data_IF_038722443924
#
_entry.id   IF_038722443924
#
_cell.length_a   1.000
_cell.length_b   1.000
_cell.length_c   1.000
_cell.angle_alpha   90.00
_cell.angle_beta   90.00
_cell.angle_gamma   90.00
#
_symmetry.space_group_name_H-M   'P 1'
#
loop_
_entity.id
_entity.type
_entity.pdbx_description
1 polymer ?
#
# COMPACT_ATOMS: atom_id res chain seq x y z
N UNK A 1 23.66 11.18 -12.59
CA UNK A 1 22.52 10.69 -12.03
C UNK A 1 21.40 11.41 -12.90
N UNK A 2 20.43 10.78 -13.22
CA UNK A 2 19.37 11.65 -13.58
C UNK A 2 18.10 11.50 -12.93
N UNK A 3 18.03 11.68 -11.53
CA UNK A 3 16.97 11.76 -10.66
C UNK A 3 17.49 13.19 -9.78
N UNK A 4 15.92 13.64 -9.65
CA UNK A 4 16.06 14.85 -8.19
C UNK A 4 16.23 13.91 -7.56
N UNK A 5 16.87 14.53 -6.25
CA UNK A 5 17.31 13.75 -5.02
C UNK A 5 17.18 15.25 -4.38
N UNK A 6 16.22 15.42 -3.04
CA UNK A 6 16.67 16.50 -2.20
C UNK A 6 17.32 16.47 -1.25
N UNK A 7 17.93 17.94 -1.35
CA UNK A 7 19.39 17.89 0.30
C UNK A 7 19.01 17.72 1.34
N UNK A 8 17.81 17.36 2.01
CA UNK A 8 17.25 16.83 2.95
C UNK A 8 16.30 15.77 3.18
N UNK A 9 16.61 15.05 1.92
CA UNK A 9 16.45 13.95 1.95
C UNK A 9 17.81 12.98 2.70
N UNK A 10 17.20 11.92 3.57
CA UNK A 10 18.14 11.21 4.69
C UNK A 10 18.24 9.70 4.00
N UNK A 11 19.24 9.38 3.25
CA UNK A 11 19.41 7.93 2.28
C UNK A 11 20.91 7.30 2.98
N UNK A 12 20.19 6.27 3.16
CA UNK A 12 21.45 4.91 3.61
C UNK A 12 22.58 5.34 2.39
N UNK A 13 23.49 4.26 2.30
CA UNK A 13 24.63 4.48 1.89
C UNK A 13 24.65 3.48 0.36
N UNK A 14 23.96 2.17 0.81
CA UNK A 14 23.33 1.17 0.17
C UNK A 14 21.97 1.17 -0.61
N UNK A 15 21.26 2.18 -0.61
CA UNK A 15 20.22 2.86 -1.37
C UNK A 15 20.45 2.08 -2.64
N UNK A 16 19.71 2.01 -3.26
CA UNK A 16 19.43 1.91 -5.08
C UNK A 16 18.64 2.76 -5.65
N UNK A 17 18.52 3.87 -6.13
CA UNK A 17 17.86 4.42 -7.03
C UNK A 17 18.07 4.55 -8.77
N UNK A 18 16.96 4.15 -8.89
CA UNK A 18 16.99 4.04 -10.74
C UNK A 18 16.91 5.61 -11.51
N UNK A 19 16.74 5.53 -12.30
CA UNK A 19 16.89 7.16 -13.22
C UNK A 19 15.61 7.56 -13.26
N UNK A 20 15.48 8.47 -13.64
CA UNK A 20 14.82 9.82 -13.35
C UNK A 20 13.21 9.51 -12.11
N UNK A 21 14.13 9.04 -11.30
CA UNK A 21 13.36 9.28 -9.79
C UNK A 21 13.37 10.56 -9.15
N UNK A 22 12.18 10.53 -8.54
CA UNK A 22 11.95 11.48 -7.77
C UNK A 22 11.94 11.64 -6.09
N UNK A 23 13.00 11.82 -5.23
CA UNK A 23 12.28 12.15 -4.06
C UNK A 23 12.70 13.02 -3.64
N UNK A 24 11.45 13.21 -2.50
CA UNK A 24 11.08 14.62 -1.98
C UNK A 24 11.71 15.08 -0.35
N UNK A 25 11.57 16.29 0.08
CA UNK A 25 12.21 16.97 0.83
C UNK A 25 12.11 16.32 2.00
N UNK A 26 12.83 16.10 3.39
CA UNK A 26 12.51 14.94 4.34
C UNK A 26 12.45 13.21 3.98
N UNK A 27 12.36 13.18 3.05
CA UNK A 27 12.50 11.59 2.66
C UNK A 27 13.58 10.68 3.26
N UNK A 28 13.28 9.58 3.89
CA UNK A 28 14.05 9.19 4.79
C UNK A 28 13.95 7.50 3.88
N UNK A 29 15.52 7.09 3.38
CA UNK A 29 15.22 5.59 2.77
C UNK A 29 16.22 4.88 3.64
N UNK A 30 15.74 3.70 4.38
CA UNK A 30 16.81 2.81 5.15
C UNK A 30 17.50 2.28 4.16
N UNK A 31 18.45 1.05 4.91
CA UNK A 31 19.69 0.38 4.21
C UNK A 31 19.02 -0.37 3.41
N UNK A 32 19.31 -0.71 2.44
CA UNK A 32 18.97 -1.94 1.56
C UNK A 32 17.99 -1.41 0.32
N UNK A 33 17.42 -0.05 0.78
CA UNK A 33 15.83 0.40 0.16
C UNK A 33 16.66 0.71 -1.49
N UNK A 34 15.58 -0.40 -2.73
CA UNK A 34 15.40 -0.15 -3.86
C UNK A 34 14.26 0.79 -4.97
N UNK A 35 14.65 1.50 -5.11
CA UNK A 35 13.63 2.47 -6.07
C UNK A 35 14.12 2.04 -7.79
N UNK A 36 13.24 1.73 -8.32
CA UNK A 36 13.24 1.63 -9.75
C UNK A 36 12.91 2.99 -10.33
N UNK A 37 13.43 3.04 -11.67
CA UNK A 37 13.12 3.98 -13.01
C UNK A 37 12.12 4.31 -12.41
N UNK A 38 11.81 5.49 -12.91
CA UNK A 38 10.31 6.43 -13.13
C UNK A 38 9.39 6.79 -11.91
N UNK A 39 10.21 6.14 -10.79
CA UNK A 39 9.12 6.66 -9.30
C UNK A 39 9.72 7.59 -8.76
N UNK A 40 8.26 7.70 -7.86
CA UNK A 40 8.27 9.17 -6.98
C UNK A 40 8.10 8.80 -5.32
N UNK A 41 8.90 9.54 -4.77
CA UNK A 41 9.20 9.74 -3.14
C UNK A 41 8.75 10.33 -2.60
N UNK A 42 7.11 10.68 -2.11
CA UNK A 42 7.13 12.03 -1.80
C UNK A 42 7.68 12.83 -0.31
N UNK A 43 7.29 14.06 0.16
CA UNK A 43 8.18 14.13 0.93
C UNK A 43 7.54 13.63 2.44
N UNK A 44 8.66 13.71 3.38
CA UNK A 44 8.22 13.26 4.75
C UNK A 44 8.17 12.06 4.83
N UNK A 45 8.56 10.91 3.81
CA UNK A 45 8.16 9.71 4.01
C UNK A 45 9.17 8.80 4.23
N UNK A 46 9.11 7.89 5.06
CA UNK A 46 9.86 6.60 5.64
C UNK A 46 9.38 5.46 4.94
N UNK A 47 10.51 4.88 4.55
CA UNK A 47 10.82 3.58 3.97
C UNK A 47 11.97 2.63 4.43
N UNK A 48 11.44 1.68 5.13
CA UNK A 48 11.98 1.01 6.08
C UNK A 48 13.14 -0.53 5.28
N UNK A 49 13.61 -0.68 5.83
CA UNK A 49 14.89 -1.73 5.25
C UNK A 49 14.50 -2.55 4.53
N UNK A 50 15.65 -2.82 3.20
CA UNK A 50 15.02 -3.49 2.16
C UNK A 50 13.86 -3.96 1.41
N UNK A 51 12.90 -2.70 1.46
CA UNK A 51 11.97 -2.33 1.41
C UNK A 51 12.30 -1.75 -1.02
N UNK A 52 11.28 -2.67 -1.19
CA UNK A 52 11.23 -2.50 -2.72
C UNK A 52 10.44 -1.77 -3.68
N UNK A 53 10.70 -0.22 -4.15
CA UNK A 53 9.67 0.05 -4.59
C UNK A 53 9.89 0.25 -6.47
N UNK A 54 8.70 -0.42 -7.24
CA UNK A 54 9.04 -0.80 -8.52
C UNK A 54 8.73 0.24 -9.25
N UNK A 55 8.79 -0.07 -10.56
CA UNK A 55 9.04 1.30 -12.04
C UNK A 55 7.63 1.58 -11.80
N UNK A 56 7.46 3.10 -11.96
CA UNK A 56 6.70 3.83 -12.14
C UNK A 56 5.46 3.79 -10.87
N UNK A 57 6.02 3.71 -9.99
CA UNK A 57 5.56 3.79 -8.45
C UNK A 57 5.47 5.13 -7.92
N UNK A 58 4.18 5.57 -7.72
CA UNK A 58 4.21 7.01 -6.41
C UNK A 58 3.86 6.67 -5.06
N UNK A 59 5.13 6.91 -4.13
CA UNK A 59 4.62 6.86 -2.81
C UNK A 59 4.36 8.20 -2.37
N UNK A 60 3.46 8.58 -2.22
CA UNK A 60 2.74 10.02 -1.37
C UNK A 60 3.82 10.44 -0.35
N UNK A 61 2.90 11.38 0.46
CA UNK A 61 3.46 12.23 1.59
C UNK A 61 3.33 11.53 2.68
N UNK A 62 3.89 11.87 3.65
CA UNK A 62 4.21 11.79 4.75
C UNK A 62 4.09 9.51 4.80
N UNK A 63 3.96 9.29 3.95
CA UNK A 63 3.60 7.74 4.40
C UNK A 63 4.87 7.11 4.92
N UNK A 64 4.24 6.26 6.12
CA UNK A 64 4.89 5.50 6.65
C UNK A 64 5.24 3.80 6.01
N UNK A 65 6.09 3.23 5.74
CA UNK A 65 6.25 1.97 5.26
C UNK A 65 7.02 1.00 6.12
N UNK A 66 7.17 0.02 6.76
CA UNK A 66 8.30 -0.65 7.05
C UNK A 66 8.75 -1.57 6.48
N UNK A 67 9.49 -2.51 6.67
CA UNK A 67 10.60 -3.43 6.72
C UNK A 67 10.76 -4.85 5.18
N UNK A 68 11.30 -4.61 4.59
CA UNK A 68 11.30 -6.23 3.54
C UNK A 68 9.68 -6.09 3.04
N UNK A 69 9.26 -4.88 2.33
CA UNK A 69 7.98 -4.64 1.63
C UNK A 69 8.20 -4.73 0.04
N UNK A 70 7.52 -5.03 -0.77
CA UNK A 70 7.49 -5.16 -1.80
C UNK A 70 6.06 -4.58 -3.06
N UNK A 71 6.43 -3.66 -3.12
CA UNK A 71 5.76 -3.12 -4.52
C UNK A 71 5.75 -3.03 -5.68
N UNK A 72 5.18 -3.44 -6.63
CA UNK A 72 5.79 -3.77 -7.65
C UNK A 72 5.25 -2.56 -8.90
N UNK A 73 5.33 -2.90 -10.26
CA UNK A 73 5.22 -1.06 -10.84
C UNK A 73 4.22 -1.03 -11.21
N UNK A 74 3.77 0.35 -11.22
CA UNK A 74 2.23 1.12 -11.23
C UNK A 74 1.68 1.29 -10.02
N UNK A 75 2.60 0.70 -9.16
CA UNK A 75 1.73 1.04 -7.62
C UNK A 75 1.56 2.82 -7.47
N UNK A 76 0.18 2.60 -6.83
CA UNK A 76 -0.05 4.34 -5.96
C UNK A 76 -0.51 4.19 -4.02
N UNK A 77 0.47 4.68 -3.41
CA UNK A 77 0.46 4.43 -2.59
C UNK A 77 -0.04 6.13 -1.67
N UNK A 78 -1.12 6.68 -1.30
CA UNK A 78 -1.31 7.97 -1.44
C UNK A 78 -0.96 8.28 -0.41
N UNK A 79 -0.91 9.76 0.62
CA UNK A 79 -0.75 10.66 0.96
C UNK A 79 -1.03 10.04 2.94
N UNK A 80 -0.01 9.77 3.54
CA UNK A 80 -0.65 9.42 5.22
C UNK A 80 -0.70 8.06 5.40
N UNK A 81 -0.47 7.05 4.17
CA UNK A 81 -0.57 5.97 3.92
C UNK A 81 0.61 5.09 5.44
N UNK A 82 -0.06 4.35 6.03
CA UNK A 82 0.97 3.32 7.17
C UNK A 82 0.80 1.96 6.76
N UNK A 83 2.12 1.63 6.15
CA UNK A 83 2.44 0.32 5.88
C UNK A 83 3.33 -0.56 6.70
N UNK A 84 3.20 -1.88 7.06
CA UNK A 84 3.63 -2.42 8.20
C UNK A 84 4.91 -3.37 7.67
N UNK A 85 5.35 -3.98 8.43
CA UNK A 85 6.69 -4.77 7.46
C UNK A 85 6.17 -5.91 6.50
N UNK A 86 6.77 -6.57 5.43
CA UNK A 86 6.51 -7.49 4.86
C UNK A 86 5.25 -7.70 4.32
N UNK A 87 4.74 -6.55 3.98
CA UNK A 87 3.96 -5.93 2.67
C UNK A 87 3.78 -6.46 1.45
N UNK A 88 3.29 -7.04 0.57
CA UNK A 88 3.28 -7.10 -0.68
C UNK A 88 2.55 -6.56 -1.57
N UNK A 89 2.57 -5.92 -2.63
CA UNK A 89 1.26 -5.03 -3.37
C UNK A 89 2.01 -5.44 -4.90
N UNK A 90 1.13 -6.08 -4.95
CA UNK A 90 1.13 -6.49 -7.15
C UNK A 90 0.96 -5.21 -7.85
N UNK A 91 0.86 -4.99 -8.86
CA UNK A 91 1.42 -3.93 -9.63
C UNK A 91 -0.17 -3.44 -10.13
N UNK A 92 -0.54 -2.11 -10.36
CA UNK A 92 -1.86 -1.38 -10.57
C UNK A 92 -2.07 -1.85 -9.04
N UNK A 93 -1.62 -1.86 -8.33
CA UNK A 93 -2.42 -1.56 -6.98
C UNK A 93 -2.70 -0.08 -6.09
N UNK A 94 -3.50 0.49 -5.85
CA UNK A 94 -3.83 1.80 -5.33
C UNK A 94 -4.42 1.60 -3.89
N UNK A 95 -3.62 2.26 -3.05
CA UNK A 95 -4.05 2.50 -1.37
C UNK A 95 -4.51 4.31 -1.31
N UNK A 96 -6.05 4.31 -1.19
CA UNK A 96 -6.17 5.91 -0.80
C UNK A 96 -5.22 6.80 0.61
N UNK A 97 -5.66 7.58 0.34
CA UNK A 97 -4.91 8.18 1.26
C UNK A 97 -5.44 7.71 2.92
N UNK A 98 -4.21 7.78 3.86
CA UNK A 98 -4.69 7.45 5.30
C UNK A 98 -4.85 6.14 5.63
N UNK A 99 -4.29 5.25 4.65
CA UNK A 99 -4.88 3.61 4.33
C UNK A 99 -4.04 3.04 5.66
N UNK A 100 -4.56 1.86 6.39
CA UNK A 100 -3.65 1.56 7.41
C UNK A 100 -3.54 -0.13 6.87
N UNK A 101 -2.24 -0.64 6.48
CA UNK A 101 -1.72 -1.86 5.93
C UNK A 101 -1.30 -2.47 7.01
N UNK A 102 -1.26 -3.43 7.95
CA UNK A 102 -0.51 -4.02 8.88
C UNK A 102 0.83 -5.01 8.26
N UNK A 103 1.56 -5.60 9.48
CA UNK A 103 2.29 -6.71 8.75
C UNK A 103 2.07 -8.00 7.91
N UNK A 104 2.35 -8.47 6.85
CA UNK A 104 2.32 -9.56 6.30
C UNK A 104 1.20 -9.77 5.71
N UNK A 105 0.66 -8.54 5.06
CA UNK A 105 -0.22 -8.00 4.61
C UNK A 105 0.15 -8.81 2.55
N UNK A 106 -0.36 -9.32 1.78
CA UNK A 106 -0.57 -9.44 0.68
C UNK A 106 -1.95 -9.33 -0.42
N UNK A 107 -1.28 -8.18 -0.83
CA UNK A 107 -2.41 -7.58 -2.19
C UNK A 107 -1.76 -8.20 -3.63
N UNK A 108 -2.54 -8.73 -4.53
CA UNK A 108 -2.00 -9.27 -5.62
C UNK A 108 -2.34 -7.74 -6.66
N UNK A 109 -2.21 -7.94 -8.12
CA UNK A 109 -2.55 -7.17 -9.14
C UNK A 109 -3.68 -6.01 -9.15
N UNK A 110 -3.56 -4.99 -9.31
CA UNK A 110 -4.99 -4.71 -9.60
C UNK A 110 -5.45 -4.21 -8.21
N UNK A 111 -5.60 -4.61 -7.16
CA UNK A 111 -6.14 -4.38 -6.07
C UNK A 111 -6.30 -2.98 -5.55
N UNK A 112 -7.56 -2.25 -4.96
CA UNK A 112 -7.95 -1.08 -4.75
C UNK A 112 -8.60 -0.89 -3.32
N UNK A 113 -7.84 -0.05 -2.54
CA UNK A 113 -8.90 0.74 -1.53
C UNK A 113 -9.25 2.12 -1.72
N UNK A 114 -10.48 2.18 -1.34
CA UNK A 114 -11.16 3.07 -1.70
C UNK A 114 -11.56 4.47 -0.38
N UNK A 115 -11.43 5.22 -0.87
CA UNK A 115 -11.85 6.57 -0.06
C UNK A 115 -13.18 7.49 -0.39
N UNK A 116 -14.32 6.85 -1.25
CA UNK A 116 -15.46 8.04 -1.82
C UNK A 116 -15.54 8.85 -0.60
N UNK A 117 -15.28 10.19 -0.71
CA UNK A 117 -15.56 11.61 0.08
C UNK A 117 -17.36 11.20 0.52
N UNK A 118 -17.91 11.36 2.00
CA UNK A 118 -19.15 11.75 2.62
C UNK A 118 -19.48 13.42 2.36
N UNK A 119 -20.24 13.16 1.37
CA UNK A 119 -20.99 14.72 0.62
C UNK A 119 -21.79 15.49 1.51
N UNK A 120 -21.75 14.53 2.67
CA UNK A 120 -22.71 14.81 3.54
C UNK A 120 -22.52 15.26 5.35
N UNK A 121 -21.11 15.17 4.99
CA UNK A 121 -20.35 15.03 6.31
C UNK A 121 -18.81 15.67 6.33
N UNK A 122 -18.90 17.13 5.39
CA UNK A 122 -17.84 17.82 4.98
C UNK A 122 -16.81 17.80 4.13
N UNK A 123 -17.47 16.62 3.51
CA UNK A 123 -16.40 15.72 2.45
C UNK A 123 -14.78 14.68 3.57
N UNK A 124 -15.73 14.50 4.53
CA UNK A 124 -15.00 13.54 5.20
C UNK A 124 -14.95 12.27 4.86
N UNK A 125 -13.30 11.53 4.65
CA UNK A 125 -13.07 10.47 4.33
C UNK A 125 -12.84 9.61 5.21
N UNK A 126 -13.83 7.81 4.64
CA UNK A 126 -12.83 7.19 5.65
C UNK A 126 -12.61 5.94 4.87
N UNK A 127 -10.90 5.60 5.33
CA UNK A 127 -10.27 4.08 4.78
C UNK A 127 -10.24 3.55 5.54
N UNK A 128 -10.30 2.27 5.07
CA UNK A 128 -10.81 1.08 5.95
C UNK A 128 -9.31 0.96 6.28
N UNK A 129 -8.88 -0.62 7.18
CA UNK A 129 -7.80 -1.25 7.64
C UNK A 129 -7.34 -2.49 7.08
N UNK A 130 -6.17 -3.07 5.93
CA UNK A 130 -6.46 -4.16 6.18
C UNK A 130 -5.16 -4.85 7.14
N UNK A 131 -6.13 -5.67 8.08
CA UNK A 131 -5.30 -6.43 9.58
C UNK A 131 -4.03 -7.77 8.88
N UNK A 132 -3.47 -8.05 9.63
CA UNK A 132 -2.18 -8.23 9.80
C UNK A 132 -2.72 -9.99 9.21
N UNK A 133 -1.70 -10.04 8.37
CA UNK A 133 -1.34 -11.69 7.53
C UNK A 133 -3.18 -11.84 6.69
N UNK A 134 -3.72 -10.80 6.26
CA UNK A 134 -4.47 -10.82 5.13
C UNK A 134 -4.34 -10.96 4.19
N UNK A 135 -4.94 -11.59 2.60
CA UNK A 135 -4.30 -12.13 1.45
C UNK A 135 -5.36 -11.45 0.80
N UNK A 136 -5.10 -11.02 -0.23
CA UNK A 136 -6.19 -10.59 -1.32
C UNK A 136 -5.75 -10.67 -2.66
N UNK A 137 -6.82 -11.62 -3.32
CA UNK A 137 -6.48 -12.33 -5.07
C UNK A 137 -6.73 -10.91 -6.19
N UNK A 138 -6.37 -11.26 -7.15
CA UNK A 138 -5.96 -10.03 -7.58
C UNK A 138 -7.68 -9.45 -8.35
N UNK A 139 -7.66 -7.87 -8.27
CA UNK A 139 -8.66 -7.14 -8.54
C UNK A 139 -9.99 -7.20 -8.12
N UNK A 140 -9.08 -6.93 -6.37
CA UNK A 140 -10.09 -6.73 -5.45
C UNK A 140 -9.98 -5.65 -5.14
N UNK A 141 -11.61 -4.82 -4.92
CA UNK A 141 -11.74 -3.89 -4.66
C UNK A 141 -12.62 -3.88 -3.22
N UNK A 142 -11.59 -2.74 -2.10
CA UNK A 142 -12.31 -2.58 -0.86
C UNK A 142 -12.88 -1.33 -0.80
N UNK A 143 -14.25 -1.38 -0.60
CA UNK A 143 -15.41 -0.24 -0.26
C UNK A 143 -14.69 0.75 1.45
N UNK A 144 -15.04 2.01 1.10
CA UNK A 144 -14.66 3.20 2.16
C UNK A 144 -15.14 2.45 3.56
N UNK A 145 -14.27 3.02 4.45
CA UNK A 145 -14.66 2.16 5.70
C UNK A 145 -14.33 0.86 6.06
N UNK A 146 -14.40 0.15 5.13
CA UNK A 146 -14.07 -1.74 5.47
C UNK A 146 -12.98 -1.83 6.19
N UNK A 147 -12.96 -2.56 7.16
CA UNK A 147 -11.41 -3.32 7.72
C UNK A 147 -11.81 -4.51 7.45
N UNK A 148 -10.80 -5.48 7.15
CA UNK A 148 -10.47 -6.65 6.45
C UNK A 148 -9.24 -7.27 7.94
N UNK A 149 -10.44 -8.68 8.20
CA UNK A 149 -9.64 -8.99 9.15
C UNK A 149 -8.17 -10.15 9.22
N UNK A 150 -7.71 -10.29 10.39
CA UNK A 150 -6.43 -10.97 10.30
C UNK A 150 -6.33 -12.41 9.57
N UNK A 151 -5.45 -12.74 8.86
CA UNK A 151 -5.31 -14.09 8.23
C UNK A 151 -6.71 -14.28 7.21
N UNK A 152 -7.32 -13.48 6.86
CA UNK A 152 -8.54 -13.45 6.18
C UNK A 152 -8.28 -13.69 4.87
N UNK A 153 -8.72 -14.19 3.89
CA UNK A 153 -8.67 -14.01 2.20
C UNK A 153 -9.75 -13.96 1.74
N UNK A 154 -9.32 -12.98 0.75
CA UNK A 154 -10.51 -12.24 -0.48
C UNK A 154 -9.99 -12.86 -1.25
N UNK A 155 -10.77 -13.29 -2.36
CA UNK A 155 -10.83 -14.53 -3.41
C UNK A 155 -10.64 -13.31 -4.48
N UNK A 156 -10.20 -13.22 -5.92
CA UNK A 156 -10.25 -12.35 -6.77
C UNK A 156 -11.48 -12.02 -7.59
N UNK A 157 -11.20 -10.80 -8.09
CA UNK A 157 -12.46 -9.97 -8.74
C UNK A 157 -13.46 -9.83 -7.72
N UNK A 158 -13.24 -9.52 -6.21
CA UNK A 158 -14.55 -9.41 -5.17
C UNK A 158 -14.27 -7.64 -4.84
N UNK A 159 -15.25 -7.46 -4.50
CA UNK A 159 -15.71 -6.18 -4.02
C UNK A 159 -16.19 -6.31 -2.43
N UNK A 160 -15.30 -5.81 -1.62
CA UNK A 160 -15.74 -6.05 -0.37
C UNK A 160 -16.58 -5.08 0.22
N UNK A 161 -17.69 -5.46 1.21
CA UNK A 161 -18.81 -3.81 1.22
C UNK A 161 -18.58 -3.74 2.64
N UNK A 162 -18.21 -4.59 3.51
CA UNK A 162 -18.38 -4.29 4.67
C UNK A 162 -17.22 -5.67 5.35
N UNK A 163 -17.36 -5.13 6.86
CA UNK A 163 -16.30 -5.59 8.05
C UNK A 163 -16.17 -6.65 7.34
N UNK A 164 -14.88 -7.75 7.23
CA UNK A 164 -14.74 -8.76 7.14
C UNK A 164 -13.75 -9.48 8.36
N UNK A 165 -14.27 -10.51 9.42
CA UNK A 165 -13.94 -10.98 10.50
C UNK A 165 -12.81 -11.48 10.37
N UNK A 166 -12.14 -12.04 11.37
CA UNK A 166 -10.67 -12.75 11.64
C UNK A 166 -10.92 -14.17 10.96
N UNK A 167 -10.06 -13.92 9.89
CA UNK A 167 -9.66 -16.23 10.17
C UNK A 167 -10.95 -16.60 9.05
N UNK A 168 -11.58 -15.55 8.28
CA UNK A 168 -12.59 -16.10 7.05
C UNK A 168 -12.43 -15.62 5.30
N UNK A 169 -12.48 -16.57 5.19
CA UNK A 169 -12.47 -17.04 3.31
C UNK A 169 -13.79 -15.94 2.48
N UNK A 170 -13.65 -14.79 2.22
CA UNK A 170 -14.52 -14.16 1.02
C UNK A 170 -14.61 -13.69 -0.01
N UNK A 171 -15.10 -14.22 -0.58
CA UNK A 171 -15.34 -13.75 -2.43
C UNK A 171 -17.00 -13.44 -2.90
N UNK A 172 -16.45 -12.57 -4.15
CA UNK A 172 -17.71 -11.84 -5.02
C UNK A 172 -18.17 -10.35 -5.13
N UNK A 173 -18.84 -10.04 -5.37
CA UNK A 173 -19.26 -8.64 -6.05
C UNK A 173 -20.99 -8.48 -5.92
N UNK A 174 -21.91 -8.20 -4.77
CA UNK A 174 -20.68 -8.15 -3.26
C UNK A 174 -19.92 -9.10 -2.35
N UNK A 175 -19.00 -9.19 -2.00
CA UNK A 175 -18.11 -10.29 -1.90
C UNK A 175 -19.05 -10.75 0.11
N UNK A 176 -19.30 -12.36 -0.08
CA UNK A 176 -19.49 -12.74 0.78
C UNK A 176 -18.74 -14.19 1.66
N UNK A 177 -19.22 -14.22 2.71
CA UNK A 177 -18.40 -15.36 3.89
C UNK A 177 -18.52 -16.38 2.80
N UNK A 178 -17.45 -17.36 2.82
CA UNK A 178 -17.47 -18.98 1.95
C UNK A 178 -17.54 -19.92 3.22
N UNK A 179 -16.18 -19.70 3.86
CA UNK A 179 -15.52 -20.82 5.02
C UNK A 179 -14.54 -20.03 5.77
N UNK A 180 -14.32 -20.41 6.82
CA UNK A 180 -13.10 -19.69 7.79
C UNK A 180 -11.52 -20.60 7.17
N UNK A 181 -10.59 -19.79 6.87
CA UNK A 181 -9.43 -19.69 6.93
C UNK A 181 -8.45 -21.20 7.26
N UNK A 182 -7.89 -21.96 6.79
CA UNK A 182 -7.01 -22.95 7.41
C UNK A 182 -5.82 -22.55 8.26
#
# INVERSE_FOLDING_TARGET
MNSFISETATIATDVKIGRFCIVEDGAILESGVSIEDYSMIGANTKIGKGTRIGTYTKVGESVVIGQSCSFTSFCEIRDNCQLGDRVIMGSRGTLSAGTVVEDDVVMKYAFVVTDTPDLSKNNEKSVGRLKKGSKFGASVVIMPAVTVGENSEIGACSQVRKDVPDNEVWFGMPAKFYRPTR
#
